data_IF_410336460855
#
_entry.id   IF_410336460855
#
_cell.length_a   1.000
_cell.length_b   1.000
_cell.length_c   1.000
_cell.angle_alpha   90.00
_cell.angle_beta   90.00
_cell.angle_gamma   90.00
#
_symmetry.space_group_name_H-M   'P 1'
#
loop_
_entity.id
_entity.type
_entity.pdbx_description
1 polymer ?
#
# COMPACT_ATOMS: atom_id res chain seq x y z
N UNK A 1 22.32 3.54 15.15
CA UNK A 1 21.72 3.62 13.96
C UNK A 1 20.34 4.56 14.28
N UNK A 2 19.92 5.01 13.72
CA UNK A 2 18.28 6.23 13.97
C UNK A 2 17.72 5.41 12.50
N UNK A 3 17.12 4.61 12.52
CA UNK A 3 15.54 4.30 11.86
C UNK A 3 14.27 4.68 12.10
N UNK A 4 14.14 5.19 10.68
CA UNK A 4 13.14 5.98 10.49
C UNK A 4 12.00 5.17 9.80
N UNK A 5 10.61 5.17 10.21
CA UNK A 5 9.57 4.44 9.67
C UNK A 5 8.80 4.95 8.61
N UNK A 6 8.43 5.04 7.38
CA UNK A 6 7.88 5.70 6.17
C UNK A 6 6.48 4.85 6.70
N UNK A 7 5.66 5.40 6.56
CA UNK A 7 4.31 5.31 6.09
C UNK A 7 4.17 5.60 4.70
N UNK A 8 3.63 4.73 4.02
CA UNK A 8 3.88 4.74 2.51
C UNK A 8 2.34 4.30 1.77
N UNK A 9 1.61 5.11 1.30
CA UNK A 9 0.08 4.56 0.73
C UNK A 9 0.45 5.01 -0.73
N UNK A 10 0.41 3.86 -1.67
CA UNK A 10 0.18 3.22 -2.76
C UNK A 10 -1.22 2.93 -3.51
N UNK A 11 -1.72 4.60 -4.40
CA UNK A 11 -2.92 4.57 -5.04
C UNK A 11 -2.45 3.68 -6.20
N UNK A 12 -3.71 2.92 -7.08
CA UNK A 12 -3.12 2.06 -8.01
C UNK A 12 -4.84 2.38 -8.96
N UNK A 13 -4.19 2.01 -9.85
CA UNK A 13 -6.06 1.32 -10.53
C UNK A 13 -5.42 0.12 -11.28
N UNK A 14 -6.71 -1.02 -10.90
CA UNK A 14 -7.23 -1.76 -12.18
C UNK A 14 -6.70 -1.81 -13.63
N UNK A 15 -5.94 -2.51 -14.05
CA UNK A 15 -5.94 -2.72 -15.67
C UNK A 15 -6.77 -3.84 -16.11
N UNK A 16 -6.53 -4.34 -17.27
CA UNK A 16 -7.45 -5.16 -17.81
C UNK A 16 -7.50 -6.38 -17.50
N UNK A 17 -8.78 -6.65 -16.50
CA UNK A 17 -8.92 -8.06 -15.89
C UNK A 17 -9.65 -8.90 -16.48
N UNK A 18 -9.85 -10.10 -16.61
CA UNK A 18 -10.30 -11.07 -17.12
C UNK A 18 -11.65 -11.03 -16.18
N UNK A 19 -12.93 -12.04 -16.97
CA UNK A 19 -13.83 -12.12 -16.07
C UNK A 19 -13.69 -13.19 -14.80
N UNK A 20 -12.63 -13.94 -15.20
CA UNK A 20 -12.05 -15.24 -13.86
C UNK A 20 -11.34 -14.58 -12.80
N UNK A 21 -10.79 -13.21 -12.86
CA UNK A 21 -9.73 -12.30 -12.04
C UNK A 21 -10.79 -11.32 -11.42
N UNK A 22 -11.95 -10.84 -11.95
CA UNK A 22 -12.51 -10.25 -11.87
C UNK A 22 -13.58 -10.79 -10.68
N UNK A 23 -14.04 -11.95 -10.84
CA UNK A 23 -14.67 -12.74 -10.05
C UNK A 23 -13.75 -13.35 -8.94
N UNK A 24 -12.30 -13.33 -8.77
CA UNK A 24 -11.72 -14.00 -7.79
C UNK A 24 -11.78 -12.56 -7.21
N UNK A 25 -11.35 -11.31 -7.38
CA UNK A 25 -11.01 -10.63 -6.82
C UNK A 25 -12.21 -10.21 -6.20
N UNK A 26 -13.38 -9.73 -6.91
CA UNK A 26 -14.59 -9.28 -6.55
C UNK A 26 -14.66 -10.91 -4.95
N UNK A 27 -14.89 -11.65 -5.09
CA UNK A 27 -14.87 -12.86 -3.84
C UNK A 27 -14.17 -12.34 -2.46
N UNK A 28 -13.07 -12.13 -2.63
CA UNK A 28 -11.98 -11.20 -2.03
C UNK A 28 -12.33 -9.87 -1.46
N UNK A 29 -12.94 -9.43 -2.17
CA UNK A 29 -12.86 -7.77 -1.98
C UNK A 29 -13.68 -7.41 -0.13
N UNK A 30 -14.52 -8.35 0.59
CA UNK A 30 -14.97 -8.45 1.27
C UNK A 30 -13.54 -8.69 2.35
N UNK A 31 -12.61 -9.30 2.38
CA UNK A 31 -11.63 -9.39 2.95
C UNK A 31 -10.45 -8.05 2.77
N UNK A 32 -10.42 -8.03 1.74
CA UNK A 32 -9.54 -6.76 1.33
C UNK A 32 -10.40 -5.09 1.51
N UNK A 33 -11.44 -4.99 2.56
CA UNK A 33 -12.43 -3.99 2.86
C UNK A 33 -11.51 -2.79 3.56
N UNK A 34 -11.66 -1.27 3.46
CA UNK A 34 -11.23 -0.42 4.12
C UNK A 34 -11.36 -0.34 5.72
N UNK A 35 -12.29 -1.15 6.26
CA UNK A 35 -12.13 -1.75 7.45
C UNK A 35 -10.79 -2.35 8.24
N UNK A 36 -10.55 -3.08 7.08
CA UNK A 36 -8.92 -3.98 7.26
C UNK A 36 -7.98 -3.06 6.95
N UNK A 37 -7.73 -2.38 6.46
CA UNK A 37 -6.65 -1.50 6.31
C UNK A 37 -5.88 -1.16 7.22
N UNK A 38 -4.69 -1.75 7.47
CA UNK A 38 -3.77 -1.45 8.68
C UNK A 38 -2.54 -0.78 7.44
N UNK A 39 -1.90 0.01 8.02
CA UNK A 39 0.02 -0.28 7.95
C UNK A 39 0.54 -1.19 8.57
N UNK A 40 1.42 -1.88 7.51
CA UNK A 40 1.96 -3.58 8.38
C UNK A 40 3.28 -3.31 7.53
N UNK A 41 3.97 -4.01 7.55
CA UNK A 41 5.29 -4.15 6.90
C UNK A 41 5.46 -4.52 5.95
N UNK A 42 4.50 -5.67 5.90
CA UNK A 42 4.12 -6.89 4.63
C UNK A 42 3.04 -6.01 3.56
N UNK A 43 2.65 -5.03 4.33
CA UNK A 43 1.58 -3.90 3.17
C UNK A 43 -0.04 -4.77 3.29
N UNK A 44 -0.58 -3.72 3.01
CA UNK A 44 -2.35 -3.77 3.26
C UNK A 44 -2.86 -3.31 1.92
N UNK A 45 -3.46 -4.57 0.69
CA UNK A 45 -4.40 -4.04 -0.59
C UNK A 45 -5.46 -4.04 0.45
N UNK A 46 -6.25 -2.73 -0.40
CA UNK A 46 -7.41 -2.51 0.12
C UNK A 46 -7.86 -1.81 -1.73
N UNK A 47 -9.68 -2.49 -1.83
CA UNK A 47 -9.82 -2.27 -3.32
C UNK A 47 -11.51 -2.09 -2.80
N UNK A 48 -12.39 -1.48 -3.53
CA UNK A 48 -13.93 -1.67 -3.93
C UNK A 48 -14.23 -2.87 -4.48
N UNK A 49 -15.25 -3.72 -5.01
CA UNK A 49 -15.89 -4.73 -5.57
C UNK A 49 -15.98 -4.10 -6.92
N UNK A 50 -15.90 -2.71 -7.43
CA UNK A 50 -16.04 -2.14 -8.43
C UNK A 50 -14.99 -2.16 -9.31
N UNK A 51 -13.71 -2.79 -8.54
CA UNK A 51 -12.06 -2.79 -8.96
C UNK A 51 -12.02 -1.71 -9.95
N UNK A 52 -11.81 -0.55 -9.48
CA UNK A 52 -11.77 0.36 -10.56
C UNK A 52 -10.06 1.01 -9.83
N UNK A 53 -9.68 1.01 -8.48
CA UNK A 53 -8.75 1.60 -7.48
C UNK A 53 -8.54 0.54 -6.35
N UNK A 54 -7.26 0.65 -6.39
CA UNK A 54 -7.04 -0.12 -4.81
C UNK A 54 -5.88 0.72 -4.42
N UNK A 55 -6.03 0.98 -2.87
CA UNK A 55 -4.89 1.25 -2.18
C UNK A 55 -3.89 0.42 -1.38
N UNK A 56 -3.07 0.43 -1.91
CA UNK A 56 -1.89 -0.67 -0.40
C UNK A 56 -1.62 0.57 0.19
N UNK A 57 -1.01 0.32 1.35
CA UNK A 57 -0.78 0.87 2.65
C UNK A 57 0.46 0.17 3.16
N UNK A 58 1.72 0.40 3.08
CA UNK A 58 2.75 0.16 3.97
C UNK A 58 3.33 0.48 4.49
N UNK A 59 4.22 -0.13 5.43
CA UNK A 59 5.47 0.66 6.71
C UNK A 59 6.92 -0.44 6.34
N UNK A 60 7.80 0.92 5.44
CA UNK A 60 8.83 0.68 5.08
C UNK A 60 9.76 1.55 6.36
N UNK A 61 10.57 0.71 6.72
CA UNK A 61 11.29 0.72 7.86
C UNK A 61 12.57 1.61 7.00
N UNK A 62 13.07 2.31 7.34
CA UNK A 62 14.55 3.49 6.44
C UNK A 62 15.51 3.59 7.46
N UNK A 63 16.60 3.83 6.91
CA UNK A 63 17.60 4.60 7.52
C UNK A 63 18.07 6.15 7.17
N UNK A 64 18.74 6.39 7.70
CA UNK A 64 19.03 7.97 7.28
C UNK A 64 19.57 8.03 5.81
N UNK A 65 20.27 7.27 5.16
CA UNK A 65 20.94 6.82 4.00
C UNK A 65 20.20 6.64 2.92
N UNK A 66 19.17 6.24 3.58
CA UNK A 66 17.76 5.83 2.63
C UNK A 66 16.88 7.06 2.21
N UNK A 67 16.94 7.50 0.74
CA UNK A 67 16.00 8.47 -0.06
C UNK A 67 14.64 8.31 -0.38
N UNK A 68 13.56 9.43 0.42
CA UNK A 68 12.32 9.19 0.37
C UNK A 68 11.86 8.38 -1.28
N UNK A 69 12.59 8.32 -2.29
CA UNK A 69 13.02 7.87 -3.87
C UNK A 69 12.67 6.32 -3.55
N UNK A 70 13.96 5.59 -2.77
CA UNK A 70 14.13 4.42 -2.59
C UNK A 70 12.93 3.82 -2.30
N UNK A 71 12.18 4.39 -0.56
CA UNK A 71 10.94 3.82 0.31
C UNK A 71 9.66 3.76 -0.70
N UNK A 72 9.80 5.17 -1.64
CA UNK A 72 8.60 4.93 -2.65
C UNK A 72 8.64 3.54 -3.85
N UNK A 73 10.07 3.67 -4.51
CA UNK A 73 10.46 2.50 -4.92
C UNK A 73 9.50 0.64 -4.90
N UNK A 74 10.05 0.32 -3.00
CA UNK A 74 9.89 -0.47 -2.73
C UNK A 74 8.41 -0.74 -1.85
N UNK A 75 7.74 0.51 -1.93
CA UNK A 75 6.09 0.23 -2.02
C UNK A 75 5.30 -0.26 -3.16
N UNK A 76 5.98 0.66 -4.25
CA UNK A 76 5.36 0.67 -5.42
C UNK A 76 5.44 -0.95 -6.02
N UNK A 77 6.75 -1.83 -5.33
CA UNK A 77 7.68 -3.04 -5.93
C UNK A 77 6.35 -4.29 -4.93
N UNK A 78 6.47 -3.84 -4.29
CA UNK A 78 5.23 -4.37 -3.19
C UNK A 78 4.09 -4.18 -3.00
N UNK A 79 3.27 -3.02 -3.47
CA UNK A 79 1.79 -2.80 -4.37
C UNK A 79 2.07 -3.52 -5.62
N UNK A 80 2.59 -3.64 -6.45
CA UNK A 80 2.57 -3.90 -7.61
C UNK A 80 2.77 -6.27 -7.08
N UNK A 81 3.62 -6.47 -6.45
CA UNK A 81 3.28 -7.83 -5.97
C UNK A 81 2.05 -8.27 -5.33
N UNK A 82 1.80 -7.78 -4.05
CA UNK A 82 0.82 -7.61 -3.74
C UNK A 82 -0.90 -7.95 -4.84
N UNK A 83 -1.13 -7.30 -5.53
CA UNK A 83 -1.86 -7.30 -6.41
C UNK A 83 -1.57 -7.84 -7.33
N UNK A 84 -0.36 -8.61 -8.12
CA UNK A 84 -0.15 -9.91 -8.70
C UNK A 84 -0.84 -10.90 -8.12
N UNK A 85 -0.22 -11.05 -7.08
CA UNK A 85 -0.63 -12.31 -5.77
C UNK A 85 -1.70 -12.33 -5.73
N UNK A 86 -2.96 -11.07 -5.92
CA UNK A 86 -4.12 -11.45 -5.73
C UNK A 86 -4.63 -12.24 -7.38
N UNK A 87 -3.87 -12.24 -8.21
CA UNK A 87 -4.20 -12.41 -9.39
C UNK A 87 -4.44 -11.12 -10.75
N UNK A 88 -4.57 -10.05 -10.17
CA UNK A 88 -5.01 -8.64 -10.66
C UNK A 88 -3.69 -7.95 -11.26
N UNK A 89 -4.18 -7.10 -12.44
CA UNK A 89 -3.10 -6.57 -13.04
C UNK A 89 -3.21 -4.82 -12.83
N UNK A 90 -2.25 -4.26 -12.62
CA UNK A 90 -2.13 -2.48 -12.03
C UNK A 90 -1.85 -2.36 -13.34
N UNK A 91 -2.26 -0.43 -13.33
CA UNK A 91 -1.77 0.35 -13.93
C UNK A 91 -1.87 1.78 -13.12
N UNK A 92 -1.21 2.69 -13.65
CA UNK A 92 -0.83 4.29 -13.04
C UNK A 92 -0.56 3.94 -11.42
N UNK A 93 0.26 3.47 -11.35
CA UNK A 93 0.56 3.56 -9.50
C UNK A 93 1.20 5.12 -9.19
N UNK A 94 1.02 5.24 -8.27
CA UNK A 94 1.29 6.56 -6.97
C UNK A 94 1.43 6.45 -6.07
N UNK A 95 2.22 6.37 -5.28
CA UNK A 95 2.92 6.20 -4.09
C UNK A 95 2.87 7.52 -3.27
N UNK A 96 2.43 7.88 -2.19
CA UNK A 96 3.20 9.42 -1.70
C UNK A 96 3.65 8.04 -0.10
N UNK A 97 5.04 8.96 0.20
CA UNK A 97 5.52 8.97 1.24
C UNK A 97 5.30 9.42 2.75
N UNK A 98 5.13 8.73 4.04
CA UNK A 98 5.05 10.14 4.70
C UNK A 98 5.76 9.64 6.22
N UNK A 99 7.31 10.54 6.32
CA UNK A 99 7.92 10.59 7.92
C UNK A 99 7.09 10.16 9.00
N UNK A 100 7.31 9.12 9.46
CA UNK A 100 7.15 9.28 11.25
C UNK A 100 7.32 9.78 11.89
N UNK A 101 9.20 9.78 12.00
CA UNK A 101 9.95 10.51 12.65
C UNK A 101 9.56 12.09 12.84
N UNK A 102 9.56 12.57 11.66
CA UNK A 102 9.22 14.01 11.20
C UNK A 102 7.29 14.32 11.90
N UNK A 103 6.46 13.50 11.71
CA UNK A 103 5.01 13.58 12.33
C UNK A 103 5.41 13.44 13.91
N UNK A 104 5.48 14.80 14.26
CA UNK A 104 5.33 15.26 15.84
C UNK A 104 4.18 14.95 16.28
N UNK A 105 4.22 13.31 16.98
CA UNK A 105 3.42 13.07 17.84
C UNK A 105 3.11 13.75 19.03
N UNK A 106 2.51 15.02 19.16
CA UNK A 106 2.32 15.71 20.32
C UNK A 106 1.90 14.80 21.26
N UNK A 107 2.68 13.84 21.89
CA UNK A 107 2.07 13.18 23.33
C UNK A 107 1.32 13.90 23.89
N UNK A 108 0.18 13.94 24.66
CA UNK A 108 -0.83 14.75 25.24
C UNK A 108 0.02 14.17 26.72
N UNK A 109 0.99 15.10 27.42
CA UNK A 109 1.69 14.89 28.38
C UNK A 109 0.42 14.17 29.16
N UNK A 110 0.27 13.39 30.40
CA UNK A 110 -0.16 13.33 31.15
C UNK A 110 0.17 13.74 32.64
#
# INVERSE_FOLDING_TARGET
MSGTTYQVITHGKFAELTDEQRASLVAQAGDHDLFKARFTEEGTVTYEPALLTFTFRVLIPATDDDTEELVLGQAEELAAAAVQGLGGTYRDLRSVSTDLSKIKIKRKGR
#
